data_IF_073611477391
#
_entry.id   IF_073611477391
#
_cell.length_a   1.000
_cell.length_b   1.000
_cell.length_c   1.000
_cell.angle_alpha   90.00
_cell.angle_beta   90.00
_cell.angle_gamma   90.00
#
_symmetry.space_group_name_H-M   'P 1'
#
loop_
_entity.id
_entity.type
_entity.pdbx_description
1 polymer ?
#
# COMPACT_ATOMS: atom_id res chain seq x y z
N UNK A 1 -37.14 -26.48 32.14
CA UNK A 1 -37.46 -25.65 32.96
C UNK A 1 -36.08 -24.81 32.81
N UNK A 2 -36.70 -23.00 32.17
CA UNK A 2 -35.55 -22.71 31.34
C UNK A 2 -36.07 -20.88 31.85
N UNK A 3 -34.52 -20.91 31.68
CA UNK A 3 -34.39 -19.75 32.67
C UNK A 3 -35.42 -18.11 32.37
N UNK A 4 -35.70 -17.84 33.30
CA UNK A 4 -35.50 -15.82 33.66
C UNK A 4 -34.25 -15.51 34.12
N UNK A 5 -34.08 -14.13 34.03
CA UNK A 5 -34.30 -13.05 33.29
C UNK A 5 -33.61 -11.70 33.96
N UNK A 6 -33.75 -10.86 32.93
CA UNK A 6 -33.01 -9.20 33.04
C UNK A 6 -31.44 -9.28 32.68
N UNK A 7 -31.38 -8.18 31.79
CA UNK A 7 -31.49 -6.95 31.81
C UNK A 7 -30.78 -5.70 31.07
N UNK A 8 -31.11 -4.99 30.22
CA UNK A 8 -31.93 -4.28 30.21
C UNK A 8 -32.11 -3.53 28.75
N UNK A 9 -32.83 -2.60 27.97
CA UNK A 9 -32.65 -2.06 26.81
C UNK A 9 -33.65 -0.52 27.01
N UNK A 10 -33.17 -0.03 25.87
CA UNK A 10 -33.91 1.70 25.74
C UNK A 10 -33.48 1.92 24.15
N UNK A 11 -34.85 2.39 23.64
CA UNK A 11 -35.44 2.68 22.07
C UNK A 11 -35.35 4.29 21.50
N UNK A 12 -35.65 4.07 20.58
CA UNK A 12 -36.31 4.57 19.38
C UNK A 12 -36.88 5.80 20.11
N UNK A 13 -37.36 7.24 19.72
CA UNK A 13 -37.60 7.68 17.83
C UNK A 13 -37.24 9.11 17.88
N UNK A 14 -37.66 10.16 16.98
CA UNK A 14 -36.83 9.86 15.56
C UNK A 14 -36.67 11.28 15.08
N UNK A 15 -36.88 12.39 14.40
CA UNK A 15 -37.94 12.16 13.23
C UNK A 15 -37.83 13.43 11.75
N UNK A 16 -37.98 13.12 11.07
CA UNK A 16 -38.85 14.14 9.80
C UNK A 16 -38.80 13.76 9.27
N UNK A 17 -39.83 14.53 8.08
CA UNK A 17 -40.44 13.52 6.51
C UNK A 17 -40.27 14.34 5.27
N UNK A 18 -40.09 13.82 4.18
CA UNK A 18 -41.33 14.14 3.58
C UNK A 18 -41.31 13.28 2.02
N UNK A 19 -42.64 12.65 2.00
CA UNK A 19 -43.35 12.09 0.55
C UNK A 19 -42.68 11.02 -0.69
N UNK A 20 -43.21 9.99 -1.18
CA UNK A 20 -43.26 9.11 -2.05
C UNK A 20 -44.36 9.16 -2.73
N UNK A 21 -44.67 9.28 -4.04
CA UNK A 21 -45.64 9.11 -4.75
C UNK A 21 -45.87 7.49 -5.07
N UNK A 22 -46.43 6.73 -4.85
CA UNK A 22 -46.95 5.28 -4.86
C UNK A 22 -47.77 4.08 -5.57
N UNK A 23 -47.06 3.54 -6.46
CA UNK A 23 -47.58 2.29 -7.04
C UNK A 23 -46.89 0.69 -6.61
N UNK A 24 -46.92 -0.23 -6.82
CA UNK A 24 -47.62 -1.21 -5.58
C UNK A 24 -47.01 -2.11 -5.16
N UNK A 25 -47.32 -2.71 -4.27
CA UNK A 25 -46.50 -4.00 -3.40
C UNK A 25 -46.77 -5.05 -4.13
N UNK A 26 -45.66 -5.89 -4.37
CA UNK A 26 -45.62 -7.19 -4.78
C UNK A 26 -44.73 -7.81 -4.93
N UNK A 27 -44.38 -9.07 -4.06
CA UNK A 27 -44.76 -10.04 -2.86
C UNK A 27 -43.94 -11.44 -2.82
N UNK A 28 -44.26 -11.66 -1.41
CA UNK A 28 -43.78 -12.88 -0.45
C UNK A 28 -42.20 -12.39 -0.15
N UNK A 29 -42.09 -13.14 0.96
CA UNK A 29 -40.64 -13.06 1.38
C UNK A 29 -39.84 -14.84 1.01
N UNK A 30 -38.47 -14.16 1.18
CA UNK A 30 -37.71 -15.02 0.84
C UNK A 30 -36.37 -14.84 1.97
N UNK A 31 -35.89 -15.93 2.83
CA UNK A 31 -34.88 -15.37 3.39
C UNK A 31 -33.90 -15.23 3.20
N UNK A 32 -33.16 -14.03 3.43
CA UNK A 32 -32.02 -13.45 3.16
C UNK A 32 -30.97 -14.00 3.57
N UNK A 33 -30.19 -15.03 3.09
CA UNK A 33 -29.05 -16.02 3.41
C UNK A 33 -27.92 -14.78 3.05
N UNK A 34 -27.84 -14.30 3.71
CA UNK A 34 -26.15 -13.50 3.53
C UNK A 34 -24.96 -14.42 3.49
N UNK A 35 -24.37 -14.86 2.72
CA UNK A 35 -23.08 -15.24 2.27
C UNK A 35 -22.47 -14.77 3.38
N UNK A 36 -21.15 -15.47 4.27
CA UNK A 36 -20.71 -15.02 5.06
C UNK A 36 -19.40 -13.81 4.19
N UNK A 37 -18.80 -12.97 4.98
CA UNK A 37 -17.84 -12.31 4.40
C UNK A 37 -16.55 -13.48 3.31
N UNK A 38 -16.61 -13.52 1.60
CA UNK A 38 -15.54 -13.87 0.97
C UNK A 38 -13.95 -13.58 1.41
N UNK A 39 -13.74 -14.86 2.24
CA UNK A 39 -12.17 -14.99 2.23
C UNK A 39 -11.55 -14.80 1.13
N UNK A 40 -10.05 -14.27 1.02
CA UNK A 40 -9.34 -14.17 -0.23
C UNK A 40 -9.86 -14.63 -1.69
N UNK A 41 -9.30 -14.00 -2.62
CA UNK A 41 -9.81 -13.70 -4.07
C UNK A 41 -7.85 -14.72 -3.91
N UNK A 42 -8.34 -16.45 -4.76
CA UNK A 42 -7.38 -17.55 -5.12
C UNK A 42 -5.90 -16.46 -5.27
N UNK A 43 -4.89 -17.22 -4.76
CA UNK A 43 -3.38 -16.35 -4.05
C UNK A 43 -2.40 -17.25 -5.89
N UNK A 44 -2.89 -15.99 -6.40
CA UNK A 44 -2.13 -16.01 -7.12
C UNK A 44 -0.31 -16.33 -7.00
N UNK A 45 0.23 -17.45 -7.79
CA UNK A 45 2.08 -17.77 -7.05
C UNK A 45 2.45 -15.91 -6.43
N UNK A 46 2.71 -16.36 -5.64
CA UNK A 46 3.57 -15.04 -4.97
C UNK A 46 5.03 -15.55 -4.63
N UNK A 47 5.87 -14.28 -4.80
CA UNK A 47 7.61 -14.60 -3.87
C UNK A 47 7.54 -13.57 -2.89
N UNK A 48 8.56 -13.71 -2.72
CA UNK A 48 9.10 -13.01 -1.43
C UNK A 48 10.73 -12.11 -1.55
N UNK A 49 10.21 -10.69 -1.23
CA UNK A 49 11.68 -9.73 -1.29
C UNK A 49 12.39 -9.26 -0.50
N UNK A 50 13.40 -9.44 -0.55
CA UNK A 50 14.70 -8.52 0.97
C UNK A 50 15.32 -7.15 0.03
N UNK A 51 15.16 -6.26 0.69
CA UNK A 51 15.81 -5.09 0.46
C UNK A 51 16.91 -4.93 1.51
N UNK A 52 18.31 -5.15 1.27
CA UNK A 52 19.41 -4.58 1.85
C UNK A 52 19.58 -3.84 3.06
N UNK A 53 18.75 -2.37 2.57
CA UNK A 53 18.66 -0.90 3.31
C UNK A 53 17.45 -0.57 2.83
N UNK A 54 16.05 -0.81 3.56
CA UNK A 54 15.00 0.16 3.60
C UNK A 54 14.95 1.43 3.43
N UNK A 55 15.92 1.57 4.36
CA UNK A 55 15.58 3.24 4.94
C UNK A 55 17.00 3.51 4.75
N UNK A 56 17.37 4.32 3.65
CA UNK A 56 18.54 5.20 3.31
C UNK A 56 18.89 6.70 3.77
N UNK A 57 19.85 6.74 4.35
CA UNK A 57 19.71 8.60 4.77
C UNK A 57 21.19 8.58 4.03
N UNK A 58 20.68 9.76 3.55
CA UNK A 58 21.80 10.48 2.82
C UNK A 58 22.68 12.08 3.32
N UNK A 59 22.56 11.97 4.96
CA UNK A 59 22.79 13.14 5.20
C UNK A 59 22.51 14.39 5.09
N UNK A 60 23.52 15.06 5.04
CA UNK A 60 23.43 16.68 4.40
C UNK A 60 23.52 16.62 2.68
N UNK A 61 22.68 17.12 1.65
CA UNK A 61 22.84 17.17 0.73
C UNK A 61 22.73 18.88 0.20
N UNK A 62 23.25 18.87 -0.81
CA UNK A 62 23.15 20.70 -1.06
C UNK A 62 22.42 20.24 -2.20
N UNK A 63 20.86 20.79 -2.03
CA UNK A 63 20.24 21.04 -3.55
C UNK A 63 20.61 21.41 -4.79
N UNK A 64 21.47 22.17 -4.93
CA UNK A 64 22.01 22.70 -6.31
C UNK A 64 23.25 21.10 -6.97
N UNK A 65 23.66 20.74 -5.79
CA UNK A 65 23.89 18.71 -6.60
C UNK A 65 22.73 17.45 -6.62
N UNK A 66 22.11 17.97 -5.80
CA UNK A 66 21.32 16.60 -5.13
C UNK A 66 22.17 15.80 -4.94
N UNK A 67 21.69 14.08 -4.56
CA UNK A 67 22.23 12.75 -4.39
C UNK A 67 20.98 11.68 -4.76
N UNK A 68 21.79 11.02 -5.10
CA UNK A 68 21.56 9.61 -5.88
C UNK A 68 21.74 8.35 -5.05
N UNK A 69 20.38 7.89 -4.78
CA UNK A 69 20.73 6.19 -4.10
C UNK A 69 20.43 5.01 -4.51
N UNK A 70 21.32 4.18 -4.72
CA UNK A 70 20.89 2.72 -5.10
C UNK A 70 20.00 1.65 -4.31
N UNK A 71 19.39 1.73 -3.97
CA UNK A 71 18.26 0.71 -3.38
C UNK A 71 18.41 -0.86 -3.83
N UNK A 72 18.95 -1.81 -3.39
CA UNK A 72 19.32 -3.36 -3.60
C UNK A 72 18.25 -3.57 -3.19
N UNK A 73 17.74 -5.14 -4.02
CA UNK A 73 16.59 -6.35 -3.52
C UNK A 73 17.09 -6.81 -4.34
N UNK A 74 16.34 -8.43 -3.17
CA UNK A 74 17.32 -9.79 -3.24
C UNK A 74 15.65 -10.14 -3.37
N UNK A 75 15.34 -11.26 -5.10
CA UNK A 75 14.47 -12.15 -4.73
C UNK A 75 14.82 -13.29 -3.75
N UNK A 76 14.05 -13.42 -2.85
CA UNK A 76 14.23 -14.59 -1.51
C UNK A 76 13.22 -15.58 -1.96
N UNK A 77 12.38 -15.33 -2.25
CA UNK A 77 11.76 -16.56 -3.03
C UNK A 77 11.77 -17.46 -4.07
N UNK A 78 10.87 -18.34 -4.10
CA UNK A 78 11.11 -19.59 -5.33
C UNK A 78 10.49 -19.47 -6.44
N UNK A 79 9.97 -18.40 -6.64
CA UNK A 79 9.28 -17.57 -8.53
C UNK A 79 10.07 -16.72 -8.48
N UNK A 80 10.18 -16.62 -10.20
CA UNK A 80 10.48 -15.00 -10.43
C UNK A 80 9.68 -13.84 -9.76
N UNK A 81 10.64 -12.41 -9.24
CA UNK A 81 10.08 -10.82 -9.06
C UNK A 81 9.35 -10.41 -9.99
N UNK A 82 8.41 -9.89 -10.24
CA UNK A 82 8.35 -8.98 -10.93
C UNK A 82 7.80 -7.88 -10.30
N UNK A 83 8.46 -6.19 -10.92
CA UNK A 83 7.84 -5.22 -10.66
C UNK A 83 6.81 -4.15 -11.56
N UNK A 84 5.54 -4.16 -10.50
CA UNK A 84 4.37 -3.50 -11.51
C UNK A 84 5.31 -2.46 -11.71
N UNK A 85 4.32 -1.20 -10.49
CA UNK A 85 4.21 0.24 -10.65
C UNK A 85 5.56 0.76 -9.34
N UNK A 86 5.96 1.22 -10.15
CA UNK A 86 7.09 1.85 -8.88
C UNK A 86 6.40 3.41 -8.79
N UNK A 87 6.38 4.26 -7.85
CA UNK A 87 6.01 6.00 -7.63
C UNK A 87 7.13 6.05 -6.55
N UNK A 88 8.23 7.33 -6.83
CA UNK A 88 8.24 7.70 -5.75
C UNK A 88 7.31 9.37 -5.20
N UNK A 89 7.93 10.13 -4.01
CA UNK A 89 7.18 10.80 -3.24
C UNK A 89 7.24 12.11 -4.02
N UNK A 90 7.05 12.80 -4.25
CA UNK A 90 7.02 14.47 -4.84
C UNK A 90 8.35 15.12 -3.87
N UNK A 91 9.45 15.06 -4.73
CA UNK A 91 11.05 15.17 -4.74
C UNK A 91 11.92 14.39 -4.78
N UNK A 92 11.58 13.01 -4.95
CA UNK A 92 12.27 12.05 -5.40
C UNK A 92 11.75 11.72 -6.82
N UNK A 93 12.72 11.82 -7.32
CA UNK A 93 12.83 11.19 -9.00
C UNK A 93 13.63 9.66 -8.98
N UNK A 94 12.57 8.80 -9.42
CA UNK A 94 12.57 7.41 -9.79
C UNK A 94 13.54 7.12 -11.60
N UNK A 95 14.88 7.10 -11.13
CA UNK A 95 16.19 7.16 -12.39
C UNK A 95 16.14 6.09 -13.04
N UNK A 96 15.33 4.45 -12.10
CA UNK A 96 16.02 3.56 -12.98
C UNK A 96 15.10 2.51 -12.02
N UNK A 97 14.21 1.38 -12.81
CA UNK A 97 13.71 -0.08 -11.80
C UNK A 97 13.96 -0.72 -13.23
N UNK A 98 14.26 -2.61 -12.33
CA UNK A 98 14.34 -3.30 -12.82
C UNK A 98 12.93 -3.65 -14.16
N UNK A 99 12.97 -3.47 -15.26
CA UNK A 99 11.80 -4.16 -15.94
C UNK A 99 11.84 -5.30 -16.04
N UNK A 100 12.81 -6.03 -15.99
CA UNK A 100 12.72 -7.66 -16.47
C UNK A 100 12.22 -8.66 -14.96
N UNK A 101 11.76 -9.59 -14.77
CA UNK A 101 11.49 -10.61 -13.65
C UNK A 101 13.39 -11.21 -13.08
N UNK A 102 12.98 -10.66 -11.98
CA UNK A 102 14.38 -10.91 -10.67
C UNK A 102 14.59 -12.87 -10.88
N UNK A 103 15.32 -13.69 -10.96
CA UNK A 103 15.57 -14.94 -10.61
C UNK A 103 15.47 -15.44 -9.58
N UNK A 104 14.97 -16.44 -8.53
CA UNK A 104 15.26 -16.76 -7.50
C UNK A 104 16.77 -16.88 -7.04
N UNK A 105 16.78 -16.02 -5.69
CA UNK A 105 17.83 -15.86 -5.57
C UNK A 105 18.92 -14.48 -5.74
N UNK A 106 18.41 -14.02 -7.01
CA UNK A 106 19.01 -13.18 -7.83
C UNK A 106 18.29 -11.66 -7.51
N UNK A 107 19.33 -10.68 -7.39
CA UNK A 107 19.13 -9.06 -6.74
C UNK A 107 18.82 -7.95 -8.39
N UNK A 108 18.26 -7.19 -7.91
CA UNK A 108 18.10 -6.10 -8.98
C UNK A 108 18.19 -4.65 -7.86
N UNK A 109 17.93 -3.42 -8.31
CA UNK A 109 18.66 -2.57 -8.50
C UNK A 109 17.45 -1.31 -8.80
N UNK A 110 16.86 -0.67 -7.65
CA UNK A 110 16.16 0.63 -8.08
C UNK A 110 16.80 1.94 -7.48
N UNK A 111 16.87 2.72 -8.29
CA UNK A 111 17.59 3.65 -8.51
C UNK A 111 16.93 5.07 -8.14
N UNK A 112 16.85 5.71 -7.08
CA UNK A 112 16.11 7.09 -7.38
C UNK A 112 17.20 8.73 -6.61
N UNK A 113 16.89 9.75 -7.51
CA UNK A 113 17.55 10.79 -7.18
C UNK A 113 16.69 11.75 -6.56
N UNK A 114 17.56 12.81 -5.85
CA UNK A 114 16.78 13.70 -5.20
C UNK A 114 16.51 14.97 -5.89
N UNK A 115 15.27 15.26 -6.39
CA UNK A 115 15.01 16.42 -7.55
C UNK A 115 15.64 17.80 -6.80
N UNK A 116 15.71 18.61 -7.85
CA UNK A 116 16.08 20.27 -7.53
C UNK A 116 15.55 21.02 -6.70
N UNK A 117 14.36 20.58 -6.92
CA UNK A 117 12.95 21.30 -6.26
C UNK A 117 12.41 21.02 -5.03
N UNK A 118 13.15 19.98 -4.34
CA UNK A 118 12.87 19.30 -2.78
C UNK A 118 13.29 20.78 -1.92
N UNK A 119 12.45 20.62 -0.70
CA UNK A 119 12.30 21.67 0.25
C UNK A 119 13.81 21.73 0.88
N UNK A 120 13.90 23.00 1.83
CA UNK A 120 14.97 23.09 2.67
C UNK A 120 15.25 22.36 3.79
N UNK A 121 15.98 21.77 4.34
CA UNK A 121 16.04 21.30 5.93
C UNK A 121 15.73 20.12 6.25
N UNK A 122 15.19 19.17 7.01
CA UNK A 122 14.97 18.00 7.21
C UNK A 122 13.79 17.09 6.33
N UNK A 123 14.15 16.22 5.13
CA UNK A 123 13.18 16.05 4.52
C UNK A 123 12.93 14.49 5.02
N UNK A 124 11.93 13.64 5.00
CA UNK A 124 11.46 12.31 4.83
C UNK A 124 10.51 11.94 3.29
N UNK A 125 11.30 11.05 2.43
CA UNK A 125 10.13 10.67 1.53
C UNK A 125 10.01 8.81 1.06
N UNK A 126 9.30 9.13 0.30
CA UNK A 126 9.25 7.32 0.02
C UNK A 126 9.01 7.05 -1.12
N UNK A 127 9.53 5.68 -1.30
CA UNK A 127 9.46 4.90 -2.73
C UNK A 127 8.20 3.81 -2.43
N UNK A 128 7.31 3.87 -3.21
CA UNK A 128 6.14 2.64 -3.20
C UNK A 128 6.50 1.79 -4.20
N UNK A 129 6.74 0.81 -4.08
CA UNK A 129 7.02 -0.63 -4.80
C UNK A 129 5.94 -1.23 -4.82
N UNK A 130 5.43 -1.80 -6.12
CA UNK A 130 4.09 -2.98 -6.14
C UNK A 130 4.76 -3.99 -7.00
N UNK A 131 4.57 -5.13 -6.64
CA UNK A 131 5.58 -6.37 -7.03
C UNK A 131 4.66 -7.64 -6.93
N UNK A 132 5.02 -9.22 -7.74
CA UNK A 132 4.19 -9.64 -6.82
C UNK A 132 4.92 -10.60 -5.94
N UNK A 133 4.98 -10.12 -5.13
CA UNK A 133 5.66 -10.42 -3.97
C UNK A 133 4.59 -10.75 -2.47
N UNK A 134 4.85 -11.60 -1.54
CA UNK A 134 4.11 -11.03 -0.15
C UNK A 134 4.91 -9.87 0.60
N UNK A 135 4.70 -9.45 1.12
CA UNK A 135 3.53 -7.88 0.89
C UNK A 135 3.69 -7.86 -0.50
N UNK A 136 2.22 -7.50 -1.68
CA UNK A 136 2.52 -6.76 -2.72
C UNK A 136 2.85 -5.74 -2.52
N UNK A 137 2.65 -4.93 -1.46
CA UNK A 137 3.61 -3.55 -1.65
C UNK A 137 4.46 -3.28 -0.47
N UNK A 138 5.82 -2.87 -1.19
CA UNK A 138 7.13 -2.18 -0.17
C UNK A 138 7.07 -0.69 -0.78
N UNK A 139 7.17 -0.34 1.02
CA UNK A 139 7.75 1.39 1.08
C UNK A 139 9.18 1.18 1.40
N UNK A 140 10.31 1.90 0.68
CA UNK A 140 11.47 2.50 1.03
C UNK A 140 11.37 3.72 1.65
N UNK A 141 12.05 4.07 2.54
CA UNK A 141 12.18 5.48 3.22
C UNK A 141 14.09 6.22 3.01
N UNK A 142 13.72 7.61 1.94
CA UNK A 142 14.90 8.23 2.14
C UNK A 142 14.53 9.82 2.90
N UNK A 143 15.74 10.03 4.10
CA UNK A 143 16.03 10.84 4.53
C UNK A 143 17.29 11.23 4.36
N UNK A 144 17.19 12.69 4.18
CA UNK A 144 18.14 13.90 3.74
C UNK A 144 17.68 15.13 4.64
N UNK A 145 18.62 16.03 4.90
CA UNK A 145 18.75 17.27 5.34
C UNK A 145 19.19 18.03 3.91
N UNK A 146 18.73 19.05 3.74
CA UNK A 146 18.66 19.90 2.49
C UNK A 146 18.88 21.20 2.55
N UNK A 147 20.42 21.14 2.33
CA UNK A 147 21.08 22.42 2.36
C UNK A 147 21.06 23.37 0.71
N UNK A 148 21.82 24.50 0.69
CA UNK A 148 22.18 25.04 -0.54
C UNK A 148 23.12 25.09 -1.39
#
# INVERSE_FOLDING_TARGET
>A
MNSGTSGSGETEVASTVIETPNIPVISKPTPVNIPPNPSPTPSAPTTTMAFAEPNANLGAVKRSVGSTHTFKVTNTGSIPLTFGNVNADAGLLLVSKPTQAVPPGGTSEIVVKLAPDVELGAIEKTVHIASNSDPAHYHLTVKAVIEE
#
